data_IF_106546553560
#
_entry.id   IF_106546553560
#
_cell.length_a   1.000
_cell.length_b   1.000
_cell.length_c   1.000
_cell.angle_alpha   90.00
_cell.angle_beta   90.00
_cell.angle_gamma   90.00
#
_symmetry.space_group_name_H-M   'P 1'
#
loop_
_entity.id
_entity.type
_entity.pdbx_description
1 polymer ?
#
# COMPACT_ATOMS: atom_id res chain seq x y z
N UNK A 1 -0.27 44.33 -13.85
CA UNK A 1 0.16 43.36 -14.24
C UNK A 1 -1.10 42.81 -13.66
N UNK A 2 -2.23 42.42 -14.09
CA UNK A 2 -3.62 41.78 -12.81
C UNK A 2 -3.28 40.57 -13.01
N UNK A 3 -2.85 40.22 -11.87
CA UNK A 3 -3.38 38.81 -11.19
C UNK A 3 -5.07 38.38 -12.00
N UNK A 4 -4.65 37.24 -12.61
CA UNK A 4 -6.41 36.82 -12.99
C UNK A 4 -6.88 35.78 -11.68
N UNK A 5 -7.77 36.31 -11.00
CA UNK A 5 -8.50 36.04 -10.34
C UNK A 5 -9.40 34.53 -10.73
N UNK A 6 -8.94 33.55 -11.00
CA UNK A 6 -9.91 32.76 -11.17
C UNK A 6 -11.14 32.60 -10.73
N UNK A 7 -12.07 32.93 -10.64
CA UNK A 7 -13.56 32.71 -10.33
C UNK A 7 -13.86 31.15 -10.92
N UNK A 8 -13.58 30.52 -10.12
CA UNK A 8 -14.79 29.38 -10.36
C UNK A 8 -15.95 29.43 -9.80
N UNK A 9 -16.66 29.53 -11.32
CA UNK A 9 -17.65 29.57 -11.45
C UNK A 9 -18.29 27.90 -11.69
N UNK A 10 -18.77 27.10 -11.06
CA UNK A 10 -19.97 26.08 -11.30
C UNK A 10 -19.39 25.37 -12.55
N UNK A 11 -18.08 24.99 -12.94
CA UNK A 11 -18.02 24.15 -14.02
C UNK A 11 -18.70 22.89 -13.58
N UNK A 12 -19.32 22.01 -14.82
CA UNK A 12 -20.20 21.05 -14.25
C UNK A 12 -19.39 19.84 -13.87
N UNK A 13 -19.41 18.77 -12.63
CA UNK A 13 -19.05 17.97 -12.99
C UNK A 13 -18.90 16.90 -13.60
N UNK A 14 -16.93 16.75 -14.10
CA UNK A 14 -16.77 15.71 -15.82
C UNK A 14 -17.71 14.54 -14.94
N UNK A 15 -18.34 13.85 -15.95
CA UNK A 15 -19.18 12.37 -15.92
C UNK A 15 -18.00 11.36 -15.36
N UNK A 16 -16.67 11.42 -15.43
CA UNK A 16 -16.44 10.30 -14.87
C UNK A 16 -16.05 10.31 -13.80
N UNK A 17 -16.08 12.01 -13.05
CA UNK A 17 -16.12 12.36 -11.22
C UNK A 17 -17.64 11.92 -10.92
N UNK A 18 -18.33 12.32 -11.24
CA UNK A 18 -20.13 11.70 -11.51
C UNK A 18 -19.85 10.02 -11.05
N UNK A 19 -19.57 9.66 -11.70
CA UNK A 19 -19.46 8.02 -11.87
C UNK A 19 -18.77 7.27 -10.63
N UNK A 20 -17.52 7.97 -10.12
CA UNK A 20 -16.72 7.74 -8.83
C UNK A 20 -17.18 8.16 -8.04
N UNK A 21 -18.00 9.29 -7.99
CA UNK A 21 -18.99 9.86 -6.46
C UNK A 21 -19.97 8.05 -6.49
N UNK A 22 -20.62 8.46 -7.17
CA UNK A 22 -22.18 6.93 -7.55
C UNK A 22 -20.77 5.30 -6.64
N UNK A 23 -20.28 5.31 -7.70
CA UNK A 23 -19.11 4.17 -6.98
C UNK A 23 -19.14 4.13 -5.54
N UNK A 24 -18.40 5.23 -4.78
CA UNK A 24 -17.95 5.58 -4.00
C UNK A 24 -18.86 5.34 -2.67
N UNK A 25 -20.00 6.29 -3.41
CA UNK A 25 -21.40 6.97 -2.28
C UNK A 25 -20.61 7.53 -1.72
N UNK A 26 -20.12 9.00 -2.49
CA UNK A 26 -19.50 9.86 -1.95
C UNK A 26 -20.49 10.78 -1.24
N UNK A 27 -20.41 11.51 -0.27
CA UNK A 27 -21.04 12.84 0.34
C UNK A 27 -20.41 13.52 0.88
N UNK A 28 -20.87 14.93 0.95
CA UNK A 28 -20.68 15.94 1.25
C UNK A 28 -19.83 17.18 0.12
N UNK A 29 -19.20 16.20 -1.26
CA UNK A 29 -18.99 17.17 -1.96
C UNK A 29 -19.50 17.93 -2.51
N UNK A 30 -20.54 17.93 -2.92
CA UNK A 30 -21.58 18.92 -3.93
C UNK A 30 -22.18 19.67 -2.95
N UNK A 31 -22.09 19.61 -1.97
CA UNK A 31 -22.23 20.44 -0.52
C UNK A 31 -20.77 21.48 -0.61
N UNK A 32 -19.87 21.41 -1.09
CA UNK A 32 -18.63 21.96 -0.56
C UNK A 32 -18.21 21.57 0.39
N UNK A 33 -18.04 20.61 1.41
CA UNK A 33 -17.77 20.29 2.33
C UNK A 33 -16.33 20.45 2.87
N UNK A 34 -15.78 20.45 3.45
CA UNK A 34 -14.39 20.27 4.06
C UNK A 34 -13.73 18.73 4.24
N UNK A 35 -14.80 18.09 5.21
CA UNK A 35 -15.03 16.70 4.88
C UNK A 35 -15.35 15.97 4.35
N UNK A 36 -15.15 14.53 3.90
CA UNK A 36 -16.63 13.59 2.90
C UNK A 36 -16.54 13.04 3.41
N UNK A 37 -17.67 12.02 3.26
CA UNK A 37 -18.23 10.67 3.71
C UNK A 37 -18.34 9.68 2.83
N UNK A 38 -18.01 8.27 3.13
CA UNK A 38 -18.55 7.27 2.14
C UNK A 38 -18.95 5.86 2.26
N UNK A 39 -18.98 5.20 1.62
CA UNK A 39 -19.24 3.88 1.90
C UNK A 39 -18.19 2.88 2.56
N UNK A 40 -18.24 2.19 3.38
CA UNK A 40 -17.33 1.25 3.64
C UNK A 40 -16.62 0.33 2.46
N UNK A 41 -17.78 0.10 1.50
CA UNK A 41 -17.21 -0.54 0.07
C UNK A 41 -16.57 0.34 -0.89
N UNK A 42 -16.76 1.66 -1.10
CA UNK A 42 -16.11 2.83 -1.29
C UNK A 42 -15.02 2.89 -0.96
N UNK A 43 -14.72 3.09 0.11
CA UNK A 43 -13.61 3.13 1.07
C UNK A 43 -12.61 2.32 0.37
N UNK A 44 -13.25 0.56 0.60
CA UNK A 44 -12.32 -0.41 0.33
C UNK A 44 -11.98 -0.69 -1.05
N UNK A 45 -12.86 0.21 -2.10
CA UNK A 45 -12.34 0.45 -3.30
C UNK A 45 -11.29 1.04 -3.52
N UNK A 46 -11.02 1.91 -2.38
CA UNK A 46 -10.38 3.04 -3.00
C UNK A 46 -8.94 2.62 -2.40
N UNK A 47 -8.72 1.88 -1.32
CA UNK A 47 -7.33 0.85 -0.95
C UNK A 47 -7.27 0.20 -2.10
N UNK A 48 -8.25 -1.00 -2.54
CA UNK A 48 -7.87 -1.55 -3.72
C UNK A 48 -7.06 -1.09 -4.95
N UNK A 49 -7.76 0.19 -5.25
CA UNK A 49 -7.39 1.20 -6.30
C UNK A 49 -5.86 1.50 -6.08
N UNK A 50 -5.75 1.95 -4.90
CA UNK A 50 -4.09 2.43 -4.42
C UNK A 50 -3.01 1.39 -4.62
N UNK A 51 -4.00 0.00 -4.44
CA UNK A 51 -2.88 -0.77 -3.96
C UNK A 51 -2.74 -1.83 -5.00
N UNK A 52 -3.45 -1.61 -6.50
CA UNK A 52 -3.03 -1.95 -7.26
C UNK A 52 -1.52 -1.45 -8.24
N UNK A 53 -1.34 -0.60 -7.85
CA UNK A 53 0.31 -0.07 -7.98
C UNK A 53 1.16 0.01 -7.33
N UNK A 54 0.89 -1.23 -6.13
CA UNK A 54 2.26 -1.33 -5.61
C UNK A 54 2.94 -2.70 -6.18
N UNK A 55 4.24 -2.67 -6.18
CA UNK A 55 4.77 -4.10 -6.87
C UNK A 55 4.49 -5.39 -5.85
N UNK A 56 4.43 -6.19 -6.91
CA UNK A 56 3.72 -7.47 -5.71
C UNK A 56 4.86 -8.62 -6.56
N UNK A 57 5.21 -9.13 -5.61
CA UNK A 57 6.11 -10.76 -5.51
C UNK A 57 5.28 -12.17 -5.69
N UNK A 58 5.36 -12.35 -6.87
CA UNK A 58 4.17 -13.61 -6.58
C UNK A 58 4.83 -14.70 -5.92
N UNK A 59 6.00 -15.03 -6.33
CA UNK A 59 7.47 -16.11 -5.85
C UNK A 59 7.60 -16.21 -4.66
N UNK A 60 7.91 -14.85 -4.20
CA UNK A 60 7.84 -13.97 -2.48
C UNK A 60 6.67 -14.62 -1.92
N UNK A 61 5.40 -14.11 -2.25
CA UNK A 61 4.55 -14.34 -1.45
C UNK A 61 3.74 -15.96 -1.57
N UNK A 62 4.18 -16.81 -2.44
CA UNK A 62 4.06 -18.07 -2.22
C UNK A 62 4.77 -18.77 -1.17
N UNK A 63 6.53 -18.34 -1.12
CA UNK A 63 6.90 -18.73 -0.11
C UNK A 63 6.98 -18.29 1.20
N UNK A 64 6.80 -17.07 1.47
CA UNK A 64 6.48 -16.51 2.71
C UNK A 64 4.96 -16.70 3.40
N UNK A 65 4.11 -17.48 2.53
CA UNK A 65 2.86 -17.93 2.83
C UNK A 65 2.17 -19.00 2.07
N UNK A 66 2.87 -20.24 3.11
CA UNK A 66 2.19 -21.31 2.61
C UNK A 66 0.76 -21.78 2.93
N UNK A 67 -0.06 -21.02 3.34
CA UNK A 67 -1.39 -20.91 3.41
C UNK A 67 -2.10 -20.47 2.06
N UNK A 68 -1.58 -19.61 1.84
CA UNK A 68 -1.95 -19.27 0.50
C UNK A 68 -1.91 -19.95 -0.69
N UNK A 69 -0.23 -20.42 -0.64
CA UNK A 69 0.05 -21.54 -1.66
C UNK A 69 -1.11 -23.01 -2.00
N UNK A 70 -1.45 -23.29 -0.51
CA UNK A 70 -1.77 -24.43 -0.42
C UNK A 70 -3.85 -24.32 -0.88
N UNK A 71 -4.13 -22.93 -1.26
CA UNK A 71 -5.70 -22.30 -1.02
C UNK A 71 -5.27 -22.50 -2.89
N UNK A 72 -3.91 -21.60 -3.31
CA UNK A 72 -4.17 -21.72 -4.94
C UNK A 72 -3.83 -23.44 -5.08
N UNK A 73 -3.17 -24.08 -4.66
CA UNK A 73 -3.17 -25.42 -5.72
C UNK A 73 -4.61 -26.22 -5.18
N UNK A 74 -5.44 -25.74 -4.22
CA UNK A 74 -6.36 -26.20 -4.13
C UNK A 74 -8.10 -25.81 -5.25
N UNK A 75 -6.90 -24.58 -5.82
CA UNK A 75 -8.06 -23.87 -6.53
C UNK A 75 -8.95 -22.57 -5.68
N UNK A 76 -8.75 -22.51 -4.43
CA UNK A 76 -9.42 -21.50 -3.99
C UNK A 76 -9.30 -19.87 -4.23
N UNK A 77 -8.11 -20.45 -4.17
CA UNK A 77 -7.14 -19.12 -4.61
C UNK A 77 -6.83 -18.59 -6.08
N UNK A 78 -7.56 -18.39 -7.29
CA UNK A 78 -7.71 -18.25 -8.47
C UNK A 78 -6.21 -17.00 -9.10
N UNK A 79 -6.23 -16.17 -7.85
CA UNK A 79 -4.82 -14.84 -7.90
C UNK A 79 -4.72 -14.41 -6.85
N UNK A 80 -3.47 -14.78 -7.08
CA UNK A 80 -2.56 -14.36 -5.68
C UNK A 80 -2.81 -12.75 -5.18
N UNK A 81 -2.39 -12.21 -6.63
CA UNK A 81 -2.88 -10.63 -6.58
C UNK A 81 -4.09 -10.09 -5.82
N UNK A 82 -4.67 -10.97 -6.52
CA UNK A 82 -6.46 -10.18 -6.32
C UNK A 82 -6.70 -10.58 -4.58
N UNK A 83 -5.87 -11.79 -4.24
CA UNK A 83 -5.63 -12.20 -2.44
C UNK A 83 -5.03 -11.55 -2.16
N UNK A 84 -4.02 -10.89 -2.55
CA UNK A 84 -3.43 -9.43 -1.50
C UNK A 84 -4.21 -8.29 -0.98
N UNK A 85 -4.70 -7.82 -2.89
CA UNK A 85 -5.46 -6.88 -2.82
C UNK A 85 -6.62 -7.02 -1.91
N UNK A 86 -7.33 -7.69 -1.78
CA UNK A 86 -9.14 -7.86 -0.90
C UNK A 86 -8.48 -8.30 0.55
N UNK A 87 -7.74 -9.66 0.64
CA UNK A 87 -7.76 -10.48 2.20
C UNK A 87 -6.06 -9.92 2.50
N UNK A 88 -5.08 -10.14 2.07
CA UNK A 88 -3.43 -9.99 2.20
C UNK A 88 -3.35 -8.90 3.39
N UNK A 89 -3.41 -7.53 2.34
CA UNK A 89 -3.37 -6.21 3.23
C UNK A 89 -4.01 -6.08 3.97
N UNK A 90 -5.50 -6.49 4.29
CA UNK A 90 -5.69 -6.34 5.69
C UNK A 90 -5.73 -7.93 6.85
N UNK A 91 -5.07 -8.62 6.53
CA UNK A 91 -4.31 -9.70 7.22
C UNK A 91 -2.99 -9.01 7.54
N UNK A 92 -2.46 -7.92 7.12
CA UNK A 92 -0.75 -7.37 7.56
C UNK A 92 -0.04 -8.02 6.63
N UNK A 93 -0.20 -8.96 5.49
CA UNK A 93 0.46 -9.57 4.90
C UNK A 93 1.40 -8.53 4.11
N UNK A 94 2.68 -9.01 3.57
CA UNK A 94 3.60 -7.66 2.33
C UNK A 94 2.89 -8.47 1.17
N UNK A 95 3.16 -7.96 0.05
CA UNK A 95 3.23 -7.92 -1.15
C UNK A 95 4.22 -8.53 -1.51
N UNK A 96 5.52 -8.32 -1.30
CA UNK A 96 7.10 -8.62 -1.24
C UNK A 96 7.48 -7.71 -0.94
N UNK A 97 9.36 -8.30 -1.25
CA UNK A 97 10.65 -7.59 -0.66
C UNK A 97 10.98 -6.34 -2.02
N UNK A 98 10.18 -6.47 -3.32
CA UNK A 98 10.54 -5.74 -4.37
C UNK A 98 10.67 -4.28 -3.99
N UNK A 99 9.98 -3.86 -3.33
CA UNK A 99 9.72 -2.41 -3.74
C UNK A 99 10.53 -1.88 -1.89
N UNK A 100 11.28 -2.73 -1.11
CA UNK A 100 12.02 -2.53 0.04
C UNK A 100 13.60 -1.48 -0.65
N UNK A 101 13.59 -0.78 -0.62
CA UNK A 101 14.92 0.10 -0.71
C UNK A 101 15.71 -0.26 0.80
N UNK A 102 16.71 -1.69 0.56
CA UNK A 102 17.29 -1.75 2.07
C UNK A 102 18.56 -0.52 2.51
N UNK A 103 18.98 0.33 1.66
CA UNK A 103 19.48 1.67 1.80
C UNK A 103 18.62 2.73 2.02
N UNK A 104 17.53 3.14 1.82
CA UNK A 104 17.10 4.34 2.64
C UNK A 104 16.28 3.27 3.82
N UNK A 105 15.94 2.42 4.12
CA UNK A 105 15.73 1.56 5.09
C UNK A 105 16.46 1.08 5.76
N UNK A 106 17.54 1.62 5.97
CA UNK A 106 18.81 1.62 7.18
C UNK A 106 19.13 2.98 8.06
N UNK A 107 19.03 3.66 6.89
CA UNK A 107 19.20 5.50 6.50
C UNK A 107 18.06 5.70 7.91
N UNK A 108 17.10 5.25 7.67
CA UNK A 108 15.84 6.17 8.03
C UNK A 108 15.41 4.97 9.88
N UNK A 109 16.31 3.75 9.86
CA UNK A 109 16.04 3.49 10.82
C UNK A 109 17.11 2.60 11.42
N UNK A 110 18.15 3.68 11.76
CA UNK A 110 19.68 3.46 12.30
C UNK A 110 19.76 2.26 13.14
N UNK A 111 18.38 2.24 14.24
CA UNK A 111 18.56 1.25 15.18
C UNK A 111 18.63 -0.02 15.08
N UNK A 112 18.24 -0.19 13.70
CA UNK A 112 18.13 -1.58 13.14
C UNK A 112 19.64 -2.87 13.18
N UNK A 113 20.36 -1.86 13.06
CA UNK A 113 21.68 -2.44 13.27
C UNK A 113 22.98 -2.22 14.04
N UNK A 114 22.02 -1.75 15.41
CA UNK A 114 22.88 -1.31 16.83
C UNK A 114 23.13 -2.53 17.58
N UNK A 115 24.66 -2.31 17.47
CA UNK A 115 25.07 -3.98 17.61
C UNK A 115 25.67 -5.22 16.82
N UNK A 116 25.64 -4.48 15.36
CA UNK A 116 25.80 -5.43 14.16
C UNK A 116 27.42 -5.65 14.22
N UNK A 117 28.08 -5.19 15.07
CA UNK A 117 29.27 -5.64 15.11
C UNK A 117 30.34 -5.70 13.88
N UNK A 118 31.21 -6.31 13.63
CA UNK A 118 32.05 -6.38 12.41
C UNK A 118 31.06 -7.37 11.20
N UNK A 119 29.86 -7.38 11.14
CA UNK A 119 28.97 -7.74 9.99
C UNK A 119 29.41 -7.58 8.67
N UNK A 120 29.38 -8.27 7.90
CA UNK A 120 29.90 -7.70 6.19
C UNK A 120 29.11 -7.01 5.76
N UNK A 121 28.29 -6.82 4.71
CA UNK A 121 27.71 -5.93 3.71
C UNK A 121 26.38 -7.03 3.52
N UNK A 122 26.89 -7.96 3.24
CA UNK A 122 25.88 -9.35 3.36
C UNK A 122 24.66 -9.27 4.26
N UNK A 123 25.19 -9.97 5.52
CA UNK A 123 24.66 -10.34 6.75
C UNK A 123 23.96 -8.77 6.99
N UNK A 124 24.52 -7.77 7.13
CA UNK A 124 23.74 -6.01 7.49
C UNK A 124 22.43 -6.10 6.25
N UNK A 125 22.35 -6.30 5.17
CA UNK A 125 21.51 -6.79 4.70
C UNK A 125 20.29 -7.39 4.81
N UNK A 126 20.63 -9.10 4.91
CA UNK A 126 19.96 -9.57 5.68
C UNK A 126 19.25 -9.70 6.93
N UNK A 127 20.21 -8.89 7.61
CA UNK A 127 19.32 -8.32 9.15
C UNK A 127 18.45 -6.90 8.71
N UNK A 128 18.60 -6.48 7.69
CA UNK A 128 16.91 -5.10 7.48
C UNK A 128 15.81 -6.29 6.46
N UNK A 129 16.58 -6.69 5.87
CA UNK A 129 15.70 -7.73 5.25
C UNK A 129 14.62 -8.28 6.48
N UNK A 130 15.23 -9.20 7.47
CA UNK A 130 14.48 -9.93 7.99
C UNK A 130 14.00 -9.19 9.25
N UNK A 131 14.20 -7.62 9.52
CA UNK A 131 13.85 -7.00 10.85
C UNK A 131 12.31 -6.12 10.03
N UNK A 132 12.58 -5.94 8.74
CA UNK A 132 11.30 -5.13 8.36
C UNK A 132 9.99 -6.44 7.87
N UNK A 133 10.37 -7.65 7.45
CA UNK A 133 9.89 -8.51 6.95
C UNK A 133 9.09 -9.09 9.07
N UNK A 134 9.84 -9.50 9.56
CA UNK A 134 9.21 -9.78 10.96
C UNK A 134 8.48 -8.60 11.77
N UNK A 135 8.98 -7.38 11.75
CA UNK A 135 8.47 -5.92 12.63
C UNK A 135 8.26 -5.01 12.06
N UNK A 136 8.92 -4.68 11.28
CA UNK A 136 9.06 -3.33 9.90
C UNK A 136 8.03 -3.12 9.42
N UNK A 137 7.23 -3.42 8.55
CA UNK A 137 6.01 -3.89 8.32
C UNK A 137 4.54 -3.33 9.26
N UNK A 138 4.46 -4.38 10.25
CA UNK A 138 3.63 -3.94 11.35
C UNK A 138 4.02 -3.36 12.09
N UNK A 139 5.26 -2.44 12.24
CA UNK A 139 5.16 -1.15 13.17
C UNK A 139 5.27 0.37 12.45
N UNK A 140 4.99 0.31 11.01
CA UNK A 140 4.97 0.92 10.18
C UNK A 140 6.14 2.00 9.96
N UNK A 141 7.18 1.49 10.13
CA UNK A 141 8.24 1.54 9.68
C UNK A 141 8.79 2.16 8.22
N UNK A 142 9.54 2.99 8.81
CA UNK A 142 9.62 4.49 7.30
C UNK A 142 10.90 3.34 6.40
N UNK A 143 10.32 3.28 5.34
CA UNK A 143 11.31 2.73 4.15
C UNK A 143 10.79 3.52 2.73
N UNK A 144 10.64 4.71 3.01
CA UNK A 144 10.75 5.80 1.76
C UNK A 144 9.96 7.12 2.53
N UNK A 145 10.12 8.48 1.22
CA UNK A 145 9.26 9.21 1.28
C UNK A 145 8.53 8.68 0.71
N UNK A 146 6.99 9.11 2.16
CA UNK A 146 5.54 8.73 1.78
C UNK A 146 5.29 10.43 1.08
#
# INVERSE_FOLDING_TARGET
MGTKEYSVTEAPIPTHFSKLKSKLALEGWDEGEDRVSMSREGFKSLIEALLRNVEFDEDWYLESYPDVRQGLEKGVIESLHRHYLRLGYYEGRLPGLKSLDLEKYEELNPDILRGAGEMDEAQKKEMLKNHFVEYGYKEGRRVGAV
#
